data_IF_979081046585
#
_entry.id   IF_979081046585
#
_cell.length_a   1.000
_cell.length_b   1.000
_cell.length_c   1.000
_cell.angle_alpha   90.00
_cell.angle_beta   90.00
_cell.angle_gamma   90.00
#
_symmetry.space_group_name_H-M   'P 1'
#
loop_
_entity.id
_entity.type
_entity.pdbx_description
1 polymer ?
#
# COMPACT_ATOMS: atom_id res chain seq x y z
N UNK A 1 -5.45 56.70 13.55
CA UNK A 1 -5.05 55.58 14.41
C UNK A 1 -6.43 54.41 14.73
N UNK A 2 -6.97 53.45 13.78
CA UNK A 2 -8.07 52.79 14.37
C UNK A 2 -7.01 51.75 15.21
N UNK A 3 -8.07 51.70 16.19
CA UNK A 3 -7.84 50.68 17.91
C UNK A 3 -7.50 49.49 17.00
N UNK A 4 -6.80 48.56 17.43
CA UNK A 4 -6.31 46.76 17.23
C UNK A 4 -7.38 46.37 17.98
N UNK A 5 -8.30 45.97 17.18
CA UNK A 5 -9.60 44.87 17.61
C UNK A 5 -9.10 43.98 18.42
N UNK A 6 -8.67 43.42 20.20
CA UNK A 6 -8.09 42.29 20.10
C UNK A 6 -9.15 41.08 19.79
N UNK A 7 -8.51 40.29 19.47
CA UNK A 7 -9.94 38.89 18.64
C UNK A 7 -9.69 38.54 20.33
N UNK A 8 -10.70 37.97 20.61
CA UNK A 8 -11.04 37.65 21.59
C UNK A 8 -10.48 35.56 21.94
N UNK A 9 -10.49 34.88 23.06
CA UNK A 9 -10.09 33.87 22.95
C UNK A 9 -10.58 32.66 22.03
N UNK A 10 -12.30 33.23 22.42
CA UNK A 10 -13.43 32.04 21.05
C UNK A 10 -13.60 32.42 20.13
N UNK A 11 -13.20 33.62 19.54
CA UNK A 11 -13.09 34.14 17.61
C UNK A 11 -11.75 33.15 17.72
N UNK A 12 -10.55 33.11 17.99
CA UNK A 12 -9.38 32.29 17.80
C UNK A 12 -9.71 30.97 17.71
N UNK A 13 -10.27 30.45 18.78
CA UNK A 13 -10.31 29.35 18.56
C UNK A 13 -11.19 28.45 17.58
N UNK A 14 -12.60 29.25 17.46
CA UNK A 14 -12.94 29.12 15.95
C UNK A 14 -12.69 29.35 14.70
N UNK A 15 -11.26 30.49 14.67
CA UNK A 15 -11.04 30.44 13.45
C UNK A 15 -9.87 29.15 13.68
N UNK A 16 -9.07 28.57 14.21
CA UNK A 16 -7.76 27.21 14.50
C UNK A 16 -9.09 26.12 14.16
N UNK A 17 -10.42 25.87 14.52
CA UNK A 17 -11.30 25.27 14.02
C UNK A 17 -11.55 25.09 12.37
N UNK A 18 -11.67 26.08 11.75
CA UNK A 18 -12.29 26.00 10.78
C UNK A 18 -10.48 25.99 9.73
N UNK A 19 -9.42 26.76 9.87
CA UNK A 19 -8.05 26.14 9.66
C UNK A 19 -7.85 24.76 9.36
N UNK A 20 -8.00 23.82 10.62
CA UNK A 20 -8.29 23.03 10.68
C UNK A 20 -8.89 21.72 9.65
N UNK A 21 -9.83 22.09 9.86
CA UNK A 21 -11.33 22.03 8.91
C UNK A 21 -10.45 21.81 6.95
N UNK A 22 -10.53 22.81 6.79
CA UNK A 22 -9.89 23.27 5.25
C UNK A 22 -8.93 22.33 5.36
N UNK A 23 -7.55 22.23 6.21
CA UNK A 23 -6.68 21.53 6.25
C UNK A 23 -7.05 19.71 5.95
N UNK A 24 -7.78 19.97 6.67
CA UNK A 24 -8.26 18.44 6.32
C UNK A 24 -9.05 18.10 4.82
N UNK A 25 -10.08 19.05 4.32
CA UNK A 25 -10.41 19.14 3.14
C UNK A 25 -9.31 19.37 1.86
N UNK A 26 -8.53 19.90 1.64
CA UNK A 26 -7.50 20.02 1.04
C UNK A 26 -6.62 18.32 1.25
N UNK A 27 -5.95 17.89 2.03
CA UNK A 27 -5.60 16.69 2.63
C UNK A 27 -6.38 15.37 1.69
N UNK A 28 -7.58 15.96 2.01
CA UNK A 28 -8.42 14.68 1.77
C UNK A 28 -8.92 14.94 -0.25
N UNK A 29 -8.20 15.70 -0.76
CA UNK A 29 -8.29 16.03 -2.09
C UNK A 29 -7.02 15.70 -2.72
N UNK A 30 -5.85 15.72 -2.14
CA UNK A 30 -4.67 15.30 -2.23
C UNK A 30 -4.08 16.82 -2.69
N UNK A 31 -4.44 18.01 -2.21
CA UNK A 31 -3.81 19.24 -2.91
C UNK A 31 -3.12 19.52 -1.39
N UNK A 32 -1.72 19.17 -1.77
CA UNK A 32 -0.98 19.65 -0.69
C UNK A 32 -0.32 21.28 -0.94
N UNK A 33 -0.62 21.71 -2.10
CA UNK A 33 -0.40 23.32 -2.48
C UNK A 33 -1.35 23.92 -1.64
N UNK A 34 -2.78 24.02 -1.96
CA UNK A 34 -3.31 24.18 -0.19
C UNK A 34 -3.31 24.10 0.99
N UNK A 35 -3.42 22.88 1.23
CA UNK A 35 -2.70 22.28 2.44
C UNK A 35 -1.49 23.04 3.26
N UNK A 36 -0.44 23.28 2.47
CA UNK A 36 0.72 23.68 2.72
C UNK A 36 0.02 25.37 3.53
N UNK A 37 -0.37 26.56 2.42
CA UNK A 37 -1.22 27.38 2.31
C UNK A 37 -1.75 27.91 3.98
N UNK A 38 -2.91 26.82 3.93
CA UNK A 38 -3.43 26.78 5.79
C UNK A 38 -3.05 26.21 6.48
N UNK A 39 -1.90 25.61 6.44
CA UNK A 39 -1.10 25.47 7.58
C UNK A 39 -0.04 26.48 7.76
N UNK A 40 0.61 27.18 6.83
CA UNK A 40 1.68 28.49 7.20
C UNK A 40 0.40 29.60 7.54
N UNK A 41 -0.89 29.93 7.23
CA UNK A 41 -1.68 30.88 8.16
C UNK A 41 -1.63 30.39 9.50
N UNK A 42 -2.03 28.87 10.14
CA UNK A 42 -2.32 28.17 10.99
C UNK A 42 -1.29 28.75 11.95
N UNK A 43 0.10 28.44 11.40
CA UNK A 43 1.39 28.81 11.80
C UNK A 43 1.34 30.16 12.52
N UNK A 44 0.80 31.18 11.95
CA UNK A 44 0.70 32.32 12.06
C UNK A 44 0.32 32.92 13.38
N UNK A 45 -0.74 31.97 13.75
CA UNK A 45 -1.61 32.07 14.59
C UNK A 45 -0.63 31.15 16.18
N UNK A 46 -0.34 30.33 16.06
CA UNK A 46 0.42 29.01 16.71
C UNK A 46 1.46 28.81 15.83
N UNK A 47 2.56 29.31 16.54
CA UNK A 47 4.13 29.32 15.55
C UNK A 47 4.62 28.15 15.90
N UNK A 48 4.56 27.94 17.31
CA UNK A 48 5.29 26.26 17.67
C UNK A 48 4.29 25.62 17.96
N UNK A 49 3.38 25.25 17.26
CA UNK A 49 2.15 23.96 17.72
C UNK A 49 3.07 22.75 16.86
N UNK A 50 3.69 21.36 17.35
CA UNK A 50 4.38 20.66 16.71
C UNK A 50 3.44 19.63 15.79
N UNK A 51 1.83 19.71 15.61
CA UNK A 51 1.16 19.19 14.56
C UNK A 51 1.41 19.50 13.83
N UNK A 52 0.68 21.12 13.82
CA UNK A 52 0.88 22.01 12.45
C UNK A 52 1.97 22.26 11.58
N UNK A 53 3.26 21.89 12.45
CA UNK A 53 4.91 21.68 12.16
C UNK A 53 4.74 20.98 11.10
N UNK A 54 4.36 19.67 12.21
CA UNK A 54 4.54 18.53 10.88
C UNK A 54 3.81 18.05 9.63
N UNK A 55 2.39 19.05 9.69
CA UNK A 55 1.33 18.71 9.20
C UNK A 55 2.20 19.77 8.02
N UNK A 56 2.56 21.19 7.95
CA UNK A 56 3.63 21.51 7.20
C UNK A 56 4.45 20.91 6.11
N UNK A 57 5.51 20.37 7.06
CA UNK A 57 6.80 19.22 6.88
C UNK A 57 6.05 18.58 5.43
N UNK A 58 4.95 17.55 5.72
CA UNK A 58 3.96 16.69 4.61
C UNK A 58 3.93 17.46 3.60
N UNK A 59 3.47 18.61 3.36
CA UNK A 59 2.76 19.25 2.48
C UNK A 59 4.03 20.11 1.89
N UNK A 60 4.95 20.03 2.85
CA UNK A 60 6.76 20.90 1.89
C UNK A 60 6.64 19.85 1.19
N UNK A 61 7.44 18.20 1.59
CA UNK A 61 7.36 17.15 1.27
C UNK A 61 6.86 16.72 -0.35
N UNK A 62 5.49 16.99 0.09
CA UNK A 62 4.33 16.59 -1.19
C UNK A 62 4.53 17.39 -2.57
N UNK A 63 4.95 18.59 -2.11
CA UNK A 63 5.20 19.56 -3.33
C UNK A 63 6.74 20.04 -3.76
N UNK A 64 7.95 19.14 -3.29
CA UNK A 64 8.97 18.89 -3.80
C UNK A 64 9.41 20.01 -3.00
N UNK A 65 9.33 20.51 -2.08
CA UNK A 65 10.24 21.55 -1.53
C UNK A 65 11.08 20.80 0.05
N UNK A 66 11.18 19.55 -0.46
CA UNK A 66 11.84 18.68 0.30
C UNK A 66 13.43 19.31 1.52
N UNK A 67 14.19 20.01 1.00
CA UNK A 67 14.98 20.73 2.40
C UNK A 67 14.02 21.83 2.96
N UNK A 68 13.16 21.80 2.82
CA UNK A 68 12.65 22.58 3.82
C UNK A 68 11.98 21.78 4.61
N UNK A 69 11.27 20.98 4.26
CA UNK A 69 10.25 19.87 4.78
C UNK A 69 11.41 19.40 6.24
N UNK A 70 12.70 18.67 5.71
CA UNK A 70 13.88 18.22 6.28
C UNK A 70 14.16 19.03 7.85
N UNK A 71 14.38 20.47 7.28
CA UNK A 71 14.51 20.96 7.83
C UNK A 71 13.50 21.55 9.38
N UNK A 72 12.66 21.22 8.78
CA UNK A 72 11.44 21.46 9.60
C UNK A 72 11.16 19.99 11.27
N UNK A 73 10.98 19.06 9.70
CA UNK A 73 11.12 17.78 11.03
C UNK A 73 11.88 17.81 11.37
N UNK A 74 13.38 17.65 11.50
CA UNK A 74 15.19 17.87 12.00
C UNK A 74 14.56 18.86 13.80
N UNK A 75 14.18 19.82 12.94
CA UNK A 75 13.73 20.95 14.11
C UNK A 75 12.76 20.72 15.40
N UNK A 76 11.61 19.98 14.99
CA UNK A 76 10.99 19.41 15.82
C UNK A 76 11.36 18.34 16.68
N UNK A 77 12.01 17.55 15.88
CA UNK A 77 12.75 16.46 16.23
C UNK A 77 13.90 16.55 17.32
N UNK A 78 14.82 17.76 17.67
CA UNK A 78 15.88 18.32 17.98
C UNK A 78 14.85 18.86 19.46
N UNK A 79 13.80 19.65 19.13
CA UNK A 79 12.76 20.62 20.01
C UNK A 79 12.12 19.89 21.31
N UNK A 80 11.67 18.92 20.65
CA UNK A 80 10.76 17.50 21.83
C UNK A 80 11.67 15.95 22.03
N UNK A 81 10.87 15.57 23.23
CA UNK A 81 11.15 14.24 23.42
C UNK A 81 10.29 13.64 22.21
N UNK A 82 11.22 12.31 22.16
CA UNK A 82 10.22 11.07 21.77
C UNK A 82 9.20 11.13 21.22
N UNK A 83 8.71 10.73 23.28
CA UNK A 83 7.58 10.75 23.40
C UNK A 83 6.57 11.86 23.29
N UNK A 84 6.75 12.74 22.54
CA UNK A 84 6.08 14.26 22.68
C UNK A 84 5.97 14.43 21.29
N UNK A 85 6.61 13.58 19.94
CA UNK A 85 6.59 14.11 18.66
C UNK A 85 5.09 13.81 18.20
N UNK A 86 4.58 14.63 17.16
CA UNK A 86 3.11 14.05 17.02
C UNK A 86 3.12 12.77 16.32
N UNK A 87 2.76 12.35 15.53
CA UNK A 87 2.31 10.93 15.08
C UNK A 87 2.54 10.91 13.82
N UNK A 88 3.15 9.82 13.36
CA UNK A 88 3.80 9.95 11.64
C UNK A 88 4.76 11.04 11.29
N UNK A 89 5.52 11.32 12.08
CA UNK A 89 6.18 12.47 12.11
C UNK A 89 7.69 11.61 11.72
N UNK A 90 7.94 10.90 12.25
CA UNK A 90 9.65 10.28 12.36
C UNK A 90 9.22 9.74 10.85
N UNK A 91 8.05 8.76 10.61
CA UNK A 91 7.77 8.70 9.49
C UNK A 91 7.89 9.22 7.89
N UNK A 92 7.58 11.09 8.07
CA UNK A 92 7.76 11.35 7.28
C UNK A 92 9.05 12.60 7.29
N UNK A 93 10.16 11.92 8.49
CA UNK A 93 11.66 12.53 8.60
C UNK A 93 12.41 11.53 7.72
N UNK A 94 12.22 10.42 7.52
CA UNK A 94 12.58 9.04 7.11
C UNK A 94 12.48 9.05 5.72
N UNK A 95 11.11 9.31 5.51
CA UNK A 95 10.78 9.24 3.86
C UNK A 95 11.19 10.53 3.18
N UNK A 96 11.50 11.94 3.65
CA UNK A 96 12.11 13.35 3.23
C UNK A 96 13.94 12.73 2.89
N UNK A 97 14.29 12.36 4.02
CA UNK A 97 15.67 11.45 4.14
C UNK A 97 15.88 10.66 2.48
N UNK A 98 15.05 9.89 2.38
CA UNK A 98 14.90 9.16 1.07
C UNK A 98 14.98 10.03 0.04
N UNK A 99 14.18 11.13 0.27
CA UNK A 99 13.75 11.84 -1.53
C UNK A 99 14.99 13.00 -1.25
N UNK A 100 16.09 13.01 -0.27
CA UNK A 100 16.97 13.81 0.00
C UNK A 100 18.29 12.48 -0.61
N UNK A 101 18.07 11.61 -0.75
CA UNK A 101 19.03 10.62 -0.96
C UNK A 101 20.21 10.80 0.28
N UNK A 102 19.70 10.53 1.36
CA UNK A 102 21.00 10.96 2.96
C UNK A 102 20.55 9.39 3.31
N UNK A 103 21.25 8.62 2.96
CA UNK A 103 21.27 7.10 3.46
C UNK A 103 21.46 6.96 5.00
N UNK A 104 22.15 7.71 5.53
CA UNK A 104 22.65 7.12 6.98
C UNK A 104 21.37 7.99 8.06
N UNK A 105 20.68 8.84 7.68
CA UNK A 105 19.56 9.93 8.10
C UNK A 105 17.97 8.50 7.88
N UNK A 106 18.04 8.45 6.77
CA UNK A 106 17.05 7.48 6.16
C UNK A 106 16.93 6.09 7.35
N UNK A 107 18.59 5.28 7.18
CA UNK A 107 18.50 4.27 8.17
C UNK A 107 18.07 4.06 9.25
N UNK A 108 19.17 5.27 10.09
CA UNK A 108 18.92 5.99 11.31
C UNK A 108 17.20 6.23 11.73
N UNK A 109 16.80 6.89 11.11
CA UNK A 109 14.71 7.22 11.11
C UNK A 109 14.32 6.84 11.17
N UNK A 110 14.17 5.80 9.63
CA UNK A 110 13.10 4.53 9.70
C UNK A 110 13.25 3.42 11.05
N UNK A 111 14.62 2.96 11.20
CA UNK A 111 14.70 2.23 12.26
C UNK A 111 13.92 2.54 13.42
N UNK A 112 14.06 4.04 13.76
CA UNK A 112 13.41 4.25 14.65
C UNK A 112 12.31 4.61 15.02
N UNK A 113 11.39 4.38 13.62
CA UNK A 113 9.98 4.51 13.44
C UNK A 113 9.79 2.95 13.99
N UNK A 114 10.23 2.43 13.26
CA UNK A 114 10.14 0.73 13.67
C UNK A 114 9.69 0.22 14.88
N UNK A 115 11.14 0.83 15.58
CA UNK A 115 11.00 0.52 17.32
C UNK A 115 10.43 1.04 17.83
N UNK A 116 9.62 2.38 17.43
CA UNK A 116 8.80 2.72 18.53
C UNK A 116 7.43 2.13 18.04
N UNK A 117 7.19 1.81 17.28
CA UNK A 117 6.10 0.90 16.71
C UNK A 117 6.01 -0.31 17.34
N UNK A 118 7.20 -1.05 17.49
CA UNK A 118 7.18 -2.06 18.09
C UNK A 118 7.20 -2.28 19.81
N UNK A 119 7.59 -0.87 20.05
CA UNK A 119 7.40 -0.70 21.37
C UNK A 119 6.17 -1.00 21.66
N UNK A 120 5.41 -0.08 21.09
CA UNK A 120 4.04 0.42 20.95
C UNK A 120 3.32 -0.87 20.83
N UNK A 121 3.13 -1.59 20.02
CA UNK A 121 2.45 -2.51 19.18
C UNK A 121 2.58 -4.43 19.78
N UNK A 122 4.35 -4.69 19.80
CA UNK A 122 4.91 -5.59 19.82
C UNK A 122 4.67 -6.51 21.46
N UNK A 123 3.95 -5.83 22.60
CA UNK A 123 3.67 -6.15 23.15
C UNK A 123 2.35 -7.02 23.40
N UNK A 124 1.43 -6.54 22.68
CA UNK A 124 0.07 -7.07 22.34
C UNK A 124 0.00 -8.31 22.41
N UNK A 125 -1.16 -9.02 22.29
CA UNK A 125 -2.05 -10.18 22.31
C UNK A 125 -1.41 -11.09 21.21
N UNK A 126 -0.86 -11.79 21.96
CA UNK A 126 0.20 -12.47 20.90
C UNK A 126 -0.31 -14.31 20.99
N UNK A 127 -0.57 -14.90 19.69
CA UNK A 127 -1.15 -16.28 19.96
C UNK A 127 0.20 -17.29 19.66
N UNK A 128 0.60 -18.37 20.45
CA UNK A 128 1.48 -19.38 19.96
C UNK A 128 1.84 -20.01 18.81
N UNK A 129 2.63 -19.89 18.73
CA UNK A 129 3.39 -21.09 17.39
C UNK A 129 2.80 -22.00 17.89
N UNK A 130 2.59 -23.03 16.48
CA UNK A 130 1.76 -24.34 16.63
C UNK A 130 3.16 -25.47 17.19
N UNK A 131 4.03 -25.05 16.51
CA UNK A 131 5.75 -26.10 16.50
C UNK A 131 6.74 -24.90 16.89
N UNK A 132 8.12 -25.50 16.63
CA UNK A 132 9.34 -24.71 16.72
C UNK A 132 9.38 -24.32 15.50
N UNK A 133 9.38 -25.15 14.55
CA UNK A 133 9.58 -25.18 13.03
C UNK A 133 8.15 -24.83 12.42
N UNK A 134 8.07 -24.21 11.26
CA UNK A 134 6.65 -24.70 10.62
C UNK A 134 7.01 -25.78 9.57
N UNK A 135 5.70 -26.82 9.51
CA UNK A 135 6.01 -27.88 8.56
C UNK A 135 6.48 -27.32 7.14
N UNK A 136 7.51 -29.03 6.49
CA UNK A 136 8.06 -28.87 5.45
C UNK A 136 7.11 -28.09 4.26
N UNK A 137 7.79 -27.60 3.24
CA UNK A 137 7.28 -27.02 2.03
C UNK A 137 6.39 -27.77 1.26
N UNK A 138 5.31 -27.76 0.70
CA UNK A 138 5.27 -28.80 -0.29
C UNK A 138 4.55 -28.38 -1.39
N UNK A 139 6.23 -28.60 -2.81
CA UNK A 139 5.98 -27.96 -4.32
C UNK A 139 4.60 -28.48 -5.03
N UNK A 140 4.06 -29.98 -4.40
CA UNK A 140 3.69 -30.61 -5.18
C UNK A 140 2.32 -30.56 -5.13
N UNK A 141 1.72 -29.43 -4.51
CA UNK A 141 0.52 -29.08 -4.26
C UNK A 141 -0.32 -27.64 -3.96
N UNK A 142 0.19 -26.72 -5.43
CA UNK A 142 -0.05 -25.50 -5.02
C UNK A 142 -1.24 -25.03 -4.12
N UNK A 143 -2.41 -26.10 -4.19
CA UNK A 143 -3.50 -25.63 -3.26
C UNK A 143 -3.11 -25.47 -2.03
N UNK A 144 -2.07 -25.82 -1.67
CA UNK A 144 -1.65 -25.82 -0.15
C UNK A 144 -0.58 -24.48 0.26
N UNK A 145 -0.47 -23.80 -0.95
CA UNK A 145 0.38 -22.42 -1.44
C UNK A 145 0.04 -21.57 -1.96
N UNK A 146 -0.69 -20.68 -1.10
CA UNK A 146 -1.48 -19.63 -2.07
C UNK A 146 -0.75 -18.25 -1.99
N UNK A 147 -0.80 -17.63 -3.34
CA UNK A 147 -0.72 -16.25 -3.11
C UNK A 147 -2.10 -15.08 -3.37
N UNK A 148 -2.25 -14.47 -1.84
CA UNK A 148 -3.41 -14.18 -1.91
C UNK A 148 -3.74 -12.28 -2.04
N UNK A 149 -4.77 -12.02 -3.17
CA UNK A 149 -5.00 -10.81 -3.32
C UNK A 149 -6.17 -10.49 -2.82
N UNK A 150 -6.69 -8.74 -3.05
CA UNK A 150 -8.20 -8.14 -3.48
C UNK A 150 -8.06 -8.00 -4.61
N UNK A 151 -9.34 -7.73 -5.28
CA UNK A 151 -9.28 -7.48 -6.48
C UNK A 151 -11.07 -6.49 -6.37
N UNK A 152 -11.07 -5.22 -6.44
CA UNK A 152 -12.42 -4.63 -6.67
C UNK A 152 -12.24 -3.50 -7.22
N UNK A 153 -13.35 -3.10 -7.52
CA UNK A 153 -13.64 -1.85 -8.90
C UNK A 153 -13.06 -2.60 -10.47
N UNK A 154 -13.37 -1.47 -11.15
CA UNK A 154 -13.40 -1.94 -12.69
C UNK A 154 -11.93 -0.97 -12.97
N UNK A 155 -11.04 0.05 -11.93
CA UNK A 155 -10.20 0.48 -12.80
C UNK A 155 -8.86 -0.65 -13.07
N UNK A 156 -8.46 -0.26 -14.18
CA UNK A 156 -6.89 -0.81 -15.10
C UNK A 156 -6.07 -0.63 -14.33
N UNK A 157 -5.67 0.10 -13.61
CA UNK A 157 -4.50 -0.34 -12.89
C UNK A 157 -4.76 -1.13 -12.11
N UNK A 158 -5.77 -1.80 -11.68
CA UNK A 158 -5.92 -2.88 -10.89
C UNK A 158 -5.97 -4.10 -11.74
N UNK A 159 -7.06 -4.04 -12.44
CA UNK A 159 -7.61 -5.62 -13.20
C UNK A 159 -6.07 -5.80 -13.91
N UNK A 160 -5.53 -4.53 -14.56
CA UNK A 160 -4.47 -5.67 -16.01
C UNK A 160 -3.47 -5.92 -14.91
N UNK A 161 -2.81 -5.09 -13.96
CA UNK A 161 -1.96 -5.29 -12.87
C UNK A 161 -2.14 -6.88 -12.24
N UNK A 162 -3.20 -7.05 -11.72
CA UNK A 162 -3.70 -8.55 -11.45
C UNK A 162 -3.85 -9.39 -12.19
N UNK A 163 -3.89 -9.55 -13.32
CA UNK A 163 -4.37 -10.28 -14.70
C UNK A 163 -2.59 -10.45 -15.12
N UNK A 164 -1.56 -9.38 -14.71
CA UNK A 164 -0.04 -9.45 -15.49
C UNK A 164 0.28 -10.14 -13.78
N UNK A 165 -0.02 -9.85 -12.78
CA UNK A 165 0.36 -11.44 -12.08
C UNK A 165 -0.21 -12.65 -11.55
N UNK A 166 -1.09 -12.41 -12.11
CA UNK A 166 -1.66 -14.39 -12.32
C UNK A 166 -0.85 -14.82 -13.52
N UNK A 167 -0.30 -14.00 -14.72
CA UNK A 167 0.48 -14.58 -15.52
C UNK A 167 1.62 -14.33 -15.14
N UNK A 168 2.65 -13.97 -14.73
CA UNK A 168 4.04 -13.76 -14.07
C UNK A 168 4.39 -14.82 -13.04
N UNK A 169 3.37 -14.84 -12.14
CA UNK A 169 3.36 -15.77 -11.10
C UNK A 169 3.35 -17.47 -11.40
N UNK A 170 2.94 -18.23 -12.76
CA UNK A 170 3.51 -19.08 -13.18
C UNK A 170 4.82 -19.38 -13.74
N UNK A 171 5.48 -18.27 -14.19
CA UNK A 171 6.90 -18.04 -14.42
C UNK A 171 7.62 -18.64 -12.68
N UNK A 172 7.28 -17.05 -12.14
CA UNK A 172 7.88 -17.31 -10.71
C UNK A 172 7.86 -17.76 -9.57
N UNK A 173 6.70 -18.47 -9.25
CA UNK A 173 6.19 -19.24 -8.56
C UNK A 173 4.91 -20.55 -9.10
N UNK A 174 5.86 -21.29 -9.72
CA UNK A 174 4.69 -22.55 -10.03
C UNK A 174 4.41 -23.07 -9.53
N UNK A 175 4.81 -23.02 -7.95
CA UNK A 175 4.72 -24.34 -6.77
C UNK A 175 3.43 -23.24 -5.85
N UNK A 176 2.54 -22.43 -6.23
CA UNK A 176 1.45 -21.40 -5.46
C UNK A 176 0.80 -21.50 -6.65
N UNK A 177 -0.75 -21.27 -6.29
CA UNK A 177 -2.00 -21.16 -6.70
C UNK A 177 -1.63 -19.38 -6.52
N UNK A 178 -2.11 -18.77 -7.33
CA UNK A 178 -2.73 -17.33 -7.42
C UNK A 178 -4.05 -17.34 -7.24
N UNK A 179 -4.67 -16.64 -5.90
CA UNK A 179 -6.27 -16.76 -5.34
C UNK A 179 -6.55 -15.19 -5.15
N UNK A 180 -7.42 -14.51 -6.19
CA UNK A 180 -8.13 -13.24 -5.92
C UNK A 180 -9.65 -13.33 -5.23
N UNK A 181 -9.26 -12.49 -4.01
CA UNK A 181 -10.75 -12.28 -3.42
C UNK A 181 -11.20 -11.08 -4.48
N UNK A 182 -12.56 -11.65 -4.77
CA UNK A 182 -13.38 -10.11 -5.42
C UNK A 182 -14.75 -9.83 -5.31
N UNK A 183 -15.51 -8.83 -5.81
CA UNK A 183 -17.02 -8.71 -5.65
C UNK A 183 -17.33 -8.39 -7.08
N UNK A 184 -18.47 -8.43 -7.31
CA UNK A 184 -19.26 -8.22 -8.53
C UNK A 184 -18.88 -6.85 -9.33
N UNK A 185 -18.15 -5.59 -8.17
CA UNK A 185 -17.81 -4.79 -9.41
C UNK A 185 -16.65 -4.84 -10.19
N UNK A 186 -15.84 -5.84 -10.19
CA UNK A 186 -15.01 -6.51 -10.63
C UNK A 186 -15.25 -7.00 -12.17
N UNK A 187 -14.69 -6.56 -13.34
CA UNK A 187 -15.22 -7.04 -14.85
C UNK A 187 -15.45 -8.45 -15.37
N UNK A 188 -16.61 -8.94 -15.89
CA UNK A 188 -16.42 -10.13 -16.04
C UNK A 188 -15.36 -10.66 -17.17
N UNK A 189 -14.70 -10.08 -17.83
CA UNK A 189 -13.69 -10.34 -18.77
C UNK A 189 -12.42 -10.43 -17.79
N UNK A 190 -11.94 -9.29 -16.64
CA UNK A 190 -11.10 -9.63 -16.06
C UNK A 190 -10.95 -11.09 -14.96
N UNK A 191 -12.24 -11.12 -14.59
CA UNK A 191 -12.35 -12.60 -14.34
C UNK A 191 -11.95 -13.84 -15.11
N UNK A 192 -12.39 -13.13 -15.80
CA UNK A 192 -12.31 -14.90 -17.10
C UNK A 192 -10.63 -15.00 -17.48
N UNK A 193 -9.96 -13.45 -17.49
CA UNK A 193 -8.73 -13.52 -18.07
C UNK A 193 -7.66 -14.01 -16.33
N UNK A 194 -8.29 -13.85 -15.44
CA UNK A 194 -7.51 -14.12 -13.63
C UNK A 194 -7.79 -15.60 -13.99
N UNK A 195 -9.40 -16.59 -14.35
CA UNK A 195 -9.41 -18.00 -14.44
C UNK A 195 -8.12 -18.48 -15.68
N UNK A 196 -8.12 -17.81 -16.68
CA UNK A 196 -7.19 -18.20 -18.07
C UNK A 196 -5.79 -18.24 -17.70
N UNK A 197 -5.27 -17.69 -16.22
CA UNK A 197 -3.83 -17.83 -16.11
C UNK A 197 -3.80 -18.66 -14.75
N UNK A 198 -5.14 -19.83 -14.58
CA UNK A 198 -4.58 -20.47 -13.66
C UNK A 198 -5.15 -20.04 -12.07
N UNK A 199 -5.20 -18.82 -12.43
CA UNK A 199 -5.87 -18.49 -11.07
C UNK A 199 -7.31 -18.34 -10.35
N UNK A 200 -7.32 -19.02 -8.76
CA UNK A 200 -8.24 -19.21 -8.13
C UNK A 200 -9.20 -17.69 -8.07
N UNK A 201 -10.57 -17.86 -8.12
CA UNK A 201 -11.52 -16.67 -8.20
C UNK A 201 -12.22 -16.88 -7.25
N UNK A 202 -12.46 -15.95 -6.19
CA UNK A 202 -13.34 -16.36 -5.01
C UNK A 202 -14.15 -15.13 -4.98
N UNK A 203 -15.78 -14.94 -5.52
CA UNK A 203 -16.61 -14.03 -4.94
C UNK A 203 -16.66 -14.22 -3.13
N UNK A 204 -16.45 -12.78 -2.97
CA UNK A 204 -16.87 -12.53 -1.16
C UNK A 204 -18.15 -11.72 -1.29
N UNK A 205 -19.11 -12.53 -0.74
CA UNK A 205 -20.41 -11.98 -0.69
C UNK A 205 -21.21 -12.32 0.26
N UNK A 206 -22.32 -11.61 0.58
CA UNK A 206 -23.62 -11.95 1.71
C UNK A 206 -22.71 -11.23 3.07
N UNK A 207 -22.42 -11.89 4.35
CA UNK A 207 -21.83 -10.85 5.52
C UNK A 207 -20.31 -11.12 5.38
N UNK A 208 -19.53 -11.68 4.46
CA UNK A 208 -18.17 -11.11 4.62
C UNK A 208 -18.21 -9.83 3.82
N UNK A 209 -18.64 -10.16 2.46
CA UNK A 209 -18.71 -8.85 2.07
C UNK A 209 -19.08 -7.09 2.77
N UNK A 210 -19.99 -7.56 3.63
CA UNK A 210 -20.63 -6.45 4.17
C UNK A 210 -19.93 -5.93 5.75
N UNK A 211 -19.08 -6.82 6.09
CA UNK A 211 -18.32 -6.92 7.17
C UNK A 211 -16.96 -6.64 6.96
N UNK A 212 -16.38 -7.48 6.56
CA UNK A 212 -14.94 -7.28 6.28
C UNK A 212 -14.67 -6.06 5.02
N UNK A 213 -13.49 -4.91 5.29
CA UNK A 213 -13.44 -4.37 4.26
C UNK A 213 -12.64 -4.89 3.31
N UNK A 214 -12.82 -4.97 1.78
CA UNK A 214 -12.20 -5.10 0.76
C UNK A 214 -10.76 -5.59 0.65
N UNK A 215 -10.09 -3.93 1.43
CA UNK A 215 -8.41 -4.13 1.54
C UNK A 215 -8.05 -5.57 2.50
N UNK A 216 -9.06 -6.25 3.57
CA UNK A 216 -9.03 -7.09 3.90
C UNK A 216 -9.29 -8.58 3.56
N UNK A 217 -9.47 -8.65 2.46
CA UNK A 217 -10.52 -9.74 1.79
C UNK A 217 -9.27 -10.91 1.84
N UNK A 218 -7.96 -10.17 1.05
CA UNK A 218 -6.85 -11.10 0.95
C UNK A 218 -6.66 -11.99 2.21
N UNK A 219 -6.88 -11.51 3.29
CA UNK A 219 -5.88 -11.85 4.85
C UNK A 219 -7.30 -13.12 4.81
N UNK A 220 -8.76 -13.54 4.24
CA UNK A 220 -9.62 -14.89 4.42
C UNK A 220 -8.57 -16.24 4.15
N UNK A 221 -7.58 -16.02 3.61
CA UNK A 221 -6.41 -17.52 3.31
C UNK A 221 -6.23 -17.68 4.30
N UNK A 222 -6.05 -16.78 5.42
CA UNK A 222 -5.63 -17.23 7.02
C UNK A 222 -6.67 -18.52 7.62
N UNK A 223 -8.05 -18.36 7.19
CA UNK A 223 -8.92 -19.25 8.15
C UNK A 223 -9.17 -20.43 7.31
N UNK A 224 -8.30 -20.72 5.61
CA UNK A 224 -8.47 -21.61 5.53
C UNK A 224 -7.98 -22.95 5.48
N UNK A 225 -8.22 -23.88 6.11
CA UNK A 225 -7.68 -24.88 6.59
C UNK A 225 -6.83 -26.04 5.97
N UNK A 226 -7.17 -25.56 4.01
CA UNK A 226 -6.51 -26.19 2.99
C UNK A 226 -5.03 -25.94 2.76
N UNK A 227 -5.03 -24.28 3.24
CA UNK A 227 -3.95 -23.79 3.46
C UNK A 227 -2.77 -23.90 3.69
N UNK A 228 -1.33 -23.85 3.59
CA UNK A 228 -0.47 -24.45 4.82
C UNK A 228 0.57 -23.37 4.68
N UNK A 229 0.65 -22.43 3.43
CA UNK A 229 1.22 -21.13 3.50
C UNK A 229 0.80 -20.12 2.66
N UNK A 230 0.87 -19.00 2.67
CA UNK A 230 0.24 -18.18 2.05
C UNK A 230 1.14 -17.06 1.66
N UNK A 231 1.03 -16.18 0.83
CA UNK A 231 1.31 -14.78 0.64
C UNK A 231 0.72 -13.66 0.55
N UNK A 232 0.43 -12.57 1.24
CA UNK A 232 -0.23 -11.85 1.25
C UNK A 232 0.30 -10.06 0.16
N UNK A 233 -0.41 -9.93 -0.94
CA UNK A 233 0.17 -9.14 -1.72
C UNK A 233 -1.05 -7.75 -2.40
N UNK A 234 -0.31 -7.09 -2.67
CA UNK A 234 -1.20 -6.29 -3.48
C UNK A 234 -1.55 -6.35 -4.73
N UNK A 235 -2.35 -6.29 -5.56
CA UNK A 235 -2.77 -6.15 -7.09
C UNK A 235 -2.29 -5.54 -7.72
N UNK A 236 -1.94 -4.28 -7.49
CA UNK A 236 -1.41 -3.17 -8.53
C UNK A 236 0.32 -3.30 -7.94
N UNK A 237 0.58 -4.06 -7.32
CA UNK A 237 2.34 -4.12 -7.16
C UNK A 237 2.50 -6.01 -7.91
N UNK A 238 3.64 -5.45 -8.62
CA UNK A 238 3.70 -6.74 -9.65
C UNK A 238 5.06 -7.39 -8.64
N UNK A 239 4.86 -9.13 -8.70
CA UNK A 239 5.90 -10.13 -8.49
C UNK A 239 7.06 -9.69 -9.53
N UNK A 240 8.32 -10.19 -8.79
CA UNK A 240 9.58 -10.17 -9.42
C UNK A 240 10.67 -11.08 -8.96
N UNK A 241 11.20 -11.51 -9.40
CA UNK A 241 12.90 -12.23 -9.33
C UNK A 241 13.28 -11.55 -8.24
N UNK A 242 13.34 -10.57 -7.46
CA UNK A 242 13.64 -9.99 -6.31
C UNK A 242 12.89 -11.40 -4.91
N UNK A 243 11.64 -10.71 -5.54
CA UNK A 243 10.75 -11.38 -4.35
C UNK A 243 10.70 -13.20 -4.12
N UNK A 244 10.52 -13.42 -5.76
CA UNK A 244 11.10 -15.17 -5.16
C UNK A 244 12.36 -15.56 -4.65
N UNK A 245 13.22 -14.77 -4.59
CA UNK A 245 14.46 -15.18 -4.31
C UNK A 245 14.15 -15.46 -2.60
N UNK A 246 13.57 -13.94 -2.23
CA UNK A 246 13.52 -13.60 -0.54
C UNK A 246 12.26 -14.71 -0.11
N UNK A 247 11.55 -15.41 -1.39
CA UNK A 247 10.31 -16.14 -0.66
C UNK A 247 11.39 -17.14 -0.62
N UNK A 248 12.07 -17.94 -1.67
CA UNK A 248 12.90 -19.23 -1.02
C UNK A 248 13.81 -18.86 -0.29
N UNK A 249 14.24 -17.82 -0.11
CA UNK A 249 15.58 -18.00 1.51
C UNK A 249 14.21 -18.29 2.25
N UNK A 250 13.22 -17.71 2.82
CA UNK A 250 11.83 -17.92 3.88
C UNK A 250 11.68 -19.38 3.68
N UNK A 251 11.73 -20.16 2.27
CA UNK A 251 11.20 -21.58 2.44
C UNK A 251 11.76 -22.29 2.91
N UNK A 252 13.09 -22.16 2.73
CA UNK A 252 14.44 -22.79 3.03
C UNK A 252 15.00 -22.14 4.80
N UNK A 253 14.11 -21.08 5.66
CA UNK A 253 14.27 -20.65 6.92
C UNK A 253 13.30 -21.77 8.09
N UNK A 254 13.74 -21.69 9.19
CA UNK A 254 12.99 -22.34 10.56
C UNK A 254 11.45 -21.22 10.67
N UNK A 255 11.64 -20.19 9.85
CA UNK A 255 10.68 -19.07 10.40
C UNK A 255 9.24 -18.79 9.45
N UNK A 256 8.42 -19.01 10.81
CA UNK A 256 6.73 -19.41 10.51
C UNK A 256 6.48 -18.23 9.49
N UNK A 257 6.94 -16.84 9.82
CA UNK A 257 6.68 -15.81 9.08
C UNK A 257 7.90 -15.30 7.68
N UNK A 258 7.37 -14.21 6.83
CA UNK A 258 8.35 -13.78 6.28
C UNK A 258 7.48 -12.33 5.70
N UNK A 259 8.53 -11.11 5.73
CA UNK A 259 8.49 -9.66 5.49
C UNK A 259 9.22 -8.75 4.76
N UNK A 260 9.23 -8.52 3.95
CA UNK A 260 9.69 -7.53 2.80
C UNK A 260 9.82 -6.22 2.95
N UNK A 261 11.14 -5.26 2.81
CA UNK A 261 10.88 -3.50 3.06
C UNK A 261 11.51 -3.74 1.84
N UNK A 262 11.48 -2.63 0.62
CA UNK A 262 12.36 -2.44 -0.36
C UNK A 262 12.24 -1.28 -0.60
N UNK A 263 11.70 -0.05 -0.32
CA UNK A 263 11.81 1.48 -0.21
C UNK A 263 11.47 2.34 1.07
N UNK A 264 11.88 3.49 0.70
CA UNK A 264 12.36 4.36 2.00
C UNK A 264 10.87 4.93 2.40
N UNK A 265 9.86 4.86 2.48
CA UNK A 265 8.41 4.87 2.99
C UNK A 265 7.89 3.19 3.46
N UNK A 266 8.92 2.42 3.33
CA UNK A 266 8.52 1.47 4.17
C UNK A 266 8.45 1.22 5.49
N UNK A 267 7.98 2.19 6.21
CA UNK A 267 8.47 2.12 7.94
C UNK A 267 7.21 1.85 8.38
N UNK A 268 6.67 0.89 8.00
CA UNK A 268 5.67 0.44 9.09
C UNK A 268 5.88 -1.26 9.81
N UNK A 269 5.40 -1.53 10.51
CA UNK A 269 5.56 -2.78 11.40
C UNK A 269 5.38 -4.03 10.49
N UNK A 270 4.25 -4.26 9.76
CA UNK A 270 3.94 -5.22 8.40
C UNK A 270 3.12 -4.63 7.63
N UNK A 271 4.03 -4.11 6.42
CA UNK A 271 3.27 -3.88 5.27
C UNK A 271 1.94 -5.06 4.43
N UNK A 272 1.11 -4.31 4.27
CA UNK A 272 -0.30 -5.13 4.20
C UNK A 272 -0.30 -5.99 2.83
N UNK A 273 0.88 -5.86 1.62
CA UNK A 273 0.82 -6.45 0.45
C UNK A 273 2.72 -6.98 0.79
N UNK A 274 3.15 -7.44 1.38
CA UNK A 274 4.46 -7.19 1.36
C UNK A 274 4.96 -8.42 2.46
N UNK A 275 3.84 -9.29 3.26
CA UNK A 275 4.04 -10.90 3.99
C UNK A 275 3.87 -11.86 3.48
N UNK A 276 4.16 -12.78 4.41
CA UNK A 276 3.39 -14.36 3.90
C UNK A 276 3.85 -15.02 5.52
N UNK A 277 2.99 -15.91 5.70
CA UNK A 277 3.44 -17.06 6.73
C UNK A 277 2.94 -18.38 6.55
N UNK A 278 2.97 -19.58 7.92
CA UNK A 278 2.10 -20.27 7.66
C UNK A 278 1.24 -20.58 8.17
N UNK A 279 0.29 -21.70 8.14
CA UNK A 279 -0.92 -21.75 9.06
C UNK A 279 -0.79 -22.20 10.37
N UNK A 280 -1.22 -20.92 11.31
CA UNK A 280 -1.12 -20.93 12.50
C UNK A 280 -2.84 -21.12 13.06
N UNK A 281 -2.77 -22.46 13.42
CA UNK A 281 -4.66 -22.99 14.52
C UNK A 281 -4.06 -22.45 15.77
N UNK A 282 -3.61 -21.81 16.08
CA UNK A 282 -3.53 -21.27 17.62
C UNK A 282 -4.36 -20.00 17.26
N UNK A 283 -4.60 -19.24 15.92
CA UNK A 283 -4.41 -17.84 15.40
C UNK A 283 -6.68 -18.31 15.70
N UNK A 284 -6.56 -17.06 16.21
CA UNK A 284 -8.09 -16.89 15.79
C UNK A 284 -8.78 -16.75 14.43
N UNK A 285 -9.88 -17.03 13.83
CA UNK A 285 -10.83 -16.39 12.92
C UNK A 285 -10.69 -15.24 12.52
N UNK A 286 -9.73 -15.07 11.60
CA UNK A 286 -9.58 -13.58 10.77
C UNK A 286 -10.71 -12.55 10.77
N UNK A 287 -11.99 -13.45 10.43
CA UNK A 287 -12.68 -12.83 10.84
C UNK A 287 -13.37 -12.60 12.08
N UNK A 288 -13.39 -12.86 13.00
CA UNK A 288 -13.70 -12.45 13.80
C UNK A 288 -13.22 -11.71 14.92
N UNK A 289 -11.56 -11.87 14.28
CA UNK A 289 -10.47 -10.62 14.81
C UNK A 289 -11.14 -9.20 14.09
N UNK A 290 -11.14 -9.42 12.67
CA UNK A 290 -11.68 -8.27 12.16
C UNK A 290 -12.89 -7.51 12.31
N UNK A 291 -14.28 -8.00 12.97
CA UNK A 291 -15.06 -7.34 13.19
C UNK A 291 -15.13 -7.47 14.79
N UNK A 292 -14.10 -7.76 15.79
CA UNK A 292 -13.55 -7.24 16.62
C UNK A 292 -13.10 -5.87 17.11
N UNK A 293 -12.30 -5.81 15.79
CA UNK A 293 -11.41 -4.34 15.28
C UNK A 293 -12.46 -3.48 15.06
N UNK A 294 -12.97 -3.66 14.09
CA UNK A 294 -14.16 -2.83 13.79
C UNK A 294 -15.29 -2.02 14.34
N UNK A 295 -15.70 -3.10 15.61
CA UNK A 295 -16.68 -2.71 16.46
C UNK A 295 -16.20 -1.74 17.18
N UNK A 296 -14.93 -1.35 17.50
CA UNK A 296 -14.15 -0.23 18.23
C UNK A 296 -13.87 0.65 18.05
N UNK A 297 -14.13 1.22 16.41
CA UNK A 297 -13.70 1.89 15.45
C UNK A 297 -14.49 3.12 14.71
N UNK A 298 -14.81 3.96 14.83
CA UNK A 298 -15.27 4.76 13.86
C UNK A 298 -14.11 5.24 13.02
N UNK A 299 -13.56 5.42 12.14
CA UNK A 299 -13.06 5.61 11.22
C UNK A 299 -11.56 5.33 10.83
N UNK A 300 -10.99 4.63 10.16
CA UNK A 300 -9.92 4.98 9.08
C UNK A 300 -9.98 3.81 7.74
N UNK A 301 -11.07 4.12 6.91
CA UNK A 301 -10.87 3.09 5.72
C UNK A 301 -9.83 2.50 5.09
N UNK A 302 -9.03 3.78 4.76
CA UNK A 302 -7.95 3.35 4.07
C UNK A 302 -6.43 2.78 4.14
N UNK A 303 -6.54 3.08 5.41
CA UNK A 303 -5.36 2.25 5.80
C UNK A 303 -6.05 1.07 7.51
N UNK A 304 -7.10 0.81 7.15
CA UNK A 304 -7.45 -0.43 8.29
C UNK A 304 -7.03 -1.86 8.19
N UNK A 305 -5.89 -2.24 6.73
CA UNK A 305 -5.69 -3.44 6.74
C UNK A 305 -4.13 -2.99 7.90
N UNK A 306 -3.82 -2.37 7.26
CA UNK A 306 -2.08 -2.11 8.04
C UNK A 306 -2.47 -1.72 9.09
N UNK A 307 -3.39 -0.87 9.77
CA UNK A 307 -3.56 -0.88 11.66
C UNK A 307 -4.17 -2.14 12.16
N UNK A 308 -4.95 -2.90 11.52
CA UNK A 308 -5.52 -4.13 11.95
C UNK A 308 -4.17 -5.09 12.23
N UNK A 309 -2.98 -5.60 11.39
CA UNK A 309 -1.77 -5.97 11.23
C UNK A 309 -1.11 -5.55 12.18
N UNK A 310 -0.86 -4.21 12.23
CA UNK A 310 0.33 -4.05 13.49
C UNK A 310 -0.03 -4.14 14.77
N UNK A 311 -1.75 -3.89 15.09
CA UNK A 311 -2.01 -3.89 16.43
C UNK A 311 -2.63 -5.70 16.66
N UNK A 312 -3.29 -6.56 15.61
CA UNK A 312 -3.99 -7.89 16.09
C UNK A 312 -3.01 -8.54 15.87
N UNK A 313 -1.98 -9.26 14.26
CA UNK A 313 -1.11 -9.92 14.17
C UNK A 313 0.34 -9.60 14.69
N UNK A 314 0.98 -8.48 14.39
CA UNK A 314 2.33 -8.00 14.24
C UNK A 314 2.76 -8.93 16.35
N UNK A 315 2.43 -8.75 17.42
CA UNK A 315 2.74 -9.90 18.39
C UNK A 315 2.78 -11.21 17.74
N UNK A 316 1.82 -11.62 16.99
CA UNK A 316 2.17 -13.55 16.61
C UNK A 316 3.36 -13.55 15.56
N UNK A 317 3.19 -12.48 14.97
CA UNK A 317 3.57 -12.61 13.57
C UNK A 317 5.58 -12.70 14.16
N UNK A 318 5.96 -11.53 15.23
CA UNK A 318 7.33 -11.26 15.09
C UNK A 318 8.01 -12.61 16.26
N UNK A 319 7.38 -13.30 16.65
CA UNK A 319 7.71 -14.56 17.23
C UNK A 319 8.61 -15.09 16.39
N UNK A 320 8.48 -15.71 15.23
CA UNK A 320 9.79 -16.04 14.36
C UNK A 320 9.33 -15.51 12.66
N UNK A 321 10.01 -14.53 12.34
CA UNK A 321 10.04 -13.88 11.46
C UNK A 321 11.22 -14.08 10.38
N UNK A 322 11.55 -13.92 9.15
CA UNK A 322 12.53 -13.64 8.30
C UNK A 322 12.30 -12.27 7.70
N UNK A 323 12.78 -11.24 7.90
CA UNK A 323 12.68 -9.82 7.40
C UNK A 323 14.10 -9.44 6.46
N UNK A 324 13.43 -9.90 5.19
CA UNK A 324 14.38 -8.92 3.86
C UNK A 324 14.46 -6.89 3.66
N UNK A 325 14.83 -6.61 4.11
CA UNK A 325 15.30 -5.16 4.48
C UNK A 325 16.65 -4.39 4.15
N UNK A 326 17.38 -4.02 3.50
CA UNK A 326 18.36 -3.29 3.39
C UNK A 326 18.62 -2.08 3.58
N UNK A 327 17.65 -0.87 3.82
CA UNK A 327 17.18 0.23 4.25
C UNK A 327 17.31 0.74 5.87
N UNK A 328 16.96 -0.12 6.59
CA UNK A 328 16.66 0.42 7.62
C UNK A 328 17.17 -0.78 8.77
N UNK A 329 17.12 -1.57 8.46
CA UNK A 329 17.84 -2.79 9.53
C UNK A 329 17.15 -3.20 10.64
N UNK A 330 15.52 -3.17 11.18
CA UNK A 330 15.07 -3.58 12.04
C UNK A 330 14.76 -5.30 12.34
N UNK A 331 14.79 -5.55 13.43
CA UNK A 331 14.49 -6.54 13.51
C UNK A 331 15.10 -7.60 13.01
N UNK A 332 17.01 -7.57 12.79
CA UNK A 332 17.69 -8.33 12.47
C UNK A 332 17.26 -9.01 10.78
N UNK A 333 16.80 -7.88 10.47
CA UNK A 333 16.51 -7.79 9.08
C UNK A 333 18.05 -8.08 8.07
N UNK A 334 17.82 -8.93 7.07
CA UNK A 334 18.71 -9.95 6.29
C UNK A 334 18.54 -8.73 4.81
N UNK A 335 19.72 -8.55 4.10
CA UNK A 335 19.55 -8.08 2.59
C UNK A 335 19.17 -9.77 1.54
N UNK A 336 18.56 -8.55 0.22
CA UNK A 336 18.00 -9.33 -0.41
C UNK A 336 19.20 -10.71 -0.80
N UNK A 337 18.33 -11.57 -1.35
CA UNK A 337 19.44 -12.70 -1.80
C UNK A 337 19.68 -12.29 -3.13
N UNK A 338 20.53 -13.09 -3.61
CA UNK A 338 20.86 -12.80 -4.91
C UNK A 338 19.84 -13.40 -6.19
N UNK A 339 19.13 -12.83 -7.14
CA UNK A 339 18.43 -13.05 -7.79
C UNK A 339 18.73 -12.81 -9.16
N UNK A 340 18.31 -13.15 -10.59
CA UNK A 340 18.33 -12.66 -11.57
C UNK A 340 17.53 -11.37 -11.92
N UNK A 341 18.01 -10.82 -12.97
CA UNK A 341 17.65 -9.60 -13.38
C UNK A 341 16.24 -9.04 -13.12
N UNK A 342 15.62 -8.07 -12.70
CA UNK A 342 14.00 -7.83 -12.42
C UNK A 342 13.66 -7.50 -13.80
N UNK A 343 12.87 -8.13 -14.31
CA UNK A 343 11.91 -7.78 -15.25
C UNK A 343 11.26 -6.94 -15.51
N UNK A 344 11.03 -6.22 -14.63
CA UNK A 344 10.35 -4.57 -14.71
C UNK A 344 11.32 -3.23 -14.81
N UNK A 345 11.61 -3.03 -16.25
CA UNK A 345 13.00 -2.38 -16.93
C UNK A 345 11.81 -0.91 -16.41
N UNK A 346 11.76 -0.28 -15.23
CA UNK A 346 11.30 1.19 -14.12
C UNK A 346 12.09 1.21 -13.22
N UNK A 347 12.75 2.87 -13.02
CA UNK A 347 13.27 3.59 -12.06
C UNK A 347 12.93 3.60 -11.15
N UNK A 348 11.66 3.10 -11.25
CA UNK A 348 10.39 3.56 -9.72
C UNK A 348 10.62 2.11 -9.12
N UNK A 349 10.63 0.98 -9.95
CA UNK A 349 10.34 -0.25 -9.74
C UNK A 349 11.12 -0.89 -8.30
N UNK A 350 10.00 -1.08 -7.15
CA UNK A 350 10.71 -1.99 -6.10
C UNK A 350 9.61 -3.04 -5.66
N UNK A 351 9.71 -3.65 -5.17
CA UNK A 351 8.73 -4.72 -4.20
C UNK A 351 7.89 -3.68 -3.41
N UNK A 352 6.53 -3.85 -3.76
CA UNK A 352 5.36 -3.28 -3.32
C UNK A 352 4.86 -1.75 -3.71
N UNK A 353 5.76 -1.29 -4.59
CA UNK A 353 5.17 -0.14 -6.23
C UNK A 353 4.06 -0.72 -6.76
N UNK A 354 3.27 0.50 -6.85
CA UNK A 354 2.23 0.74 -7.55
C UNK A 354 3.14 0.80 -9.02
N UNK A 355 2.22 0.28 -9.44
CA UNK A 355 2.44 -0.02 -11.54
C UNK A 355 2.11 0.97 -11.98
N UNK A 356 1.49 1.57 -11.50
CA UNK A 356 0.11 2.32 -12.64
C UNK A 356 0.45 4.12 -12.19
N UNK A 357 1.47 4.97 -12.20
CA UNK A 357 2.09 5.68 -12.02
C UNK A 357 2.22 6.95 -13.02
N UNK A 358 1.59 6.31 -14.41
CA UNK A 358 1.29 7.77 -15.25
C UNK A 358 -0.05 7.48 -15.71
N UNK A 359 -0.84 8.55 -16.24
CA UNK A 359 -1.69 8.94 -16.65
C UNK A 359 -1.23 8.67 -18.39
N UNK A 360 -3.14 7.98 -18.68
CA UNK A 360 -3.11 7.76 -20.08
C UNK A 360 -4.72 8.52 -20.49
N UNK A 361 -4.76 8.94 -21.93
CA UNK A 361 -5.79 9.65 -21.93
C UNK A 361 -6.15 10.15 -23.85
N UNK A 362 -7.45 10.19 -24.29
CA UNK A 362 -7.19 11.10 -25.21
C UNK A 362 -8.68 11.77 -25.38
N UNK A 363 -8.84 12.17 -26.47
CA UNK A 363 -10.31 13.42 -26.63
C UNK A 363 -11.04 12.46 -26.92
N UNK A 364 -12.30 13.11 -26.29
CA UNK A 364 -13.67 12.08 -26.74
C UNK A 364 -14.63 13.13 -27.32
N UNK A 365 -15.54 12.55 -28.31
CA UNK A 365 -16.69 13.25 -28.69
C UNK A 365 -17.62 13.29 -28.11
N UNK A 366 -17.90 12.68 -26.55
CA UNK A 366 -18.82 12.56 -25.78
C UNK A 366 -19.01 13.85 -24.64
N UNK A 367 -20.66 14.07 -24.24
CA UNK A 367 -20.60 15.07 -23.06
C UNK A 367 -19.78 14.91 -22.06
N UNK A 368 -18.97 15.95 -21.43
CA UNK A 368 -18.90 15.75 -20.00
C UNK A 368 -20.02 14.99 -19.25
N UNK A 369 -19.26 14.14 -18.30
CA UNK A 369 -19.28 13.08 -17.35
C UNK A 369 -20.49 12.14 -18.33
N UNK A 370 -20.32 12.02 -19.15
CA UNK A 370 -20.46 10.98 -19.93
C UNK A 370 -19.31 9.46 -19.83
N UNK A 371 -19.29 8.21 -19.83
CA UNK A 371 -18.39 7.69 -20.05
C UNK A 371 -17.97 6.99 -21.49
N UNK A 372 -16.61 7.56 -21.92
CA UNK A 372 -16.32 7.20 -23.11
C UNK A 372 -15.80 5.29 -22.80
N UNK A 373 -16.26 4.81 -23.69
CA UNK A 373 -15.79 3.03 -23.43
C UNK A 373 -14.30 3.48 -24.53
N UNK A 374 -13.36 2.57 -23.95
CA UNK A 374 -11.84 2.24 -24.99
C UNK A 374 -11.09 1.05 -24.68
N UNK A 375 -10.73 0.86 -25.54
CA UNK A 375 -9.68 -0.32 -25.33
C UNK A 375 -7.79 -0.06 -25.89
N UNK A 376 -7.15 -1.27 -25.38
CA UNK A 376 -5.92 -1.67 -25.97
C UNK A 376 -5.55 -2.42 -26.65
N UNK A 377 -5.26 -2.27 -27.89
CA UNK A 377 -5.25 -3.05 -29.19
C UNK A 377 -3.29 -3.75 -29.28
N UNK A 378 -3.03 -4.62 -29.22
CA UNK A 378 -1.76 -4.99 -29.76
C UNK A 378 -1.02 -4.68 -30.97
N UNK A 379 -0.04 -4.86 -31.43
CA UNK A 379 0.38 -4.82 -32.97
C UNK A 379 -0.06 -5.33 -33.84
N UNK A 380 -1.12 -6.51 -33.79
CA UNK A 380 -1.57 -7.06 -34.80
C UNK A 380 -3.29 -6.53 -35.01
N UNK A 381 -3.72 -5.83 -33.94
CA UNK A 381 -5.50 -5.33 -33.92
C UNK A 381 -6.22 -6.12 -32.73
N UNK A 382 -5.37 -6.77 -31.96
CA UNK A 382 -6.03 -7.48 -31.39
C UNK A 382 -6.27 -7.11 -29.87
N UNK A 383 -7.90 -6.69 -29.50
CA UNK A 383 -8.41 -6.75 -28.21
C UNK A 383 -7.77 -6.96 -26.41
N UNK A 384 -6.62 -6.41 -26.02
CA UNK A 384 -6.38 -6.87 -25.01
C UNK A 384 -6.98 -6.93 -23.57
N UNK A 385 -7.70 -5.58 -23.75
CA UNK A 385 -8.27 -5.36 -22.95
C UNK A 385 -9.53 -3.94 -23.33
N UNK A 386 -10.59 -4.10 -22.41
CA UNK A 386 -11.41 -2.81 -22.36
C UNK A 386 -12.23 -2.09 -21.16
N UNK A 387 -12.12 -0.88 -21.07
CA UNK A 387 -12.44 -0.03 -19.96
C UNK A 387 -13.20 1.20 -20.79
N UNK A 388 -13.95 1.39 -18.95
CA UNK A 388 -14.33 2.96 -19.76
C UNK A 388 -14.26 4.14 -18.94
N UNK A 389 -13.96 5.00 -19.16
CA UNK A 389 -13.56 6.39 -18.22
C UNK A 389 -14.63 7.53 -18.17
N UNK A 390 -14.87 8.58 -17.27
CA UNK A 390 -15.74 9.32 -17.15
C UNK A 390 -14.80 10.91 -18.01
N UNK A 391 -15.56 11.71 -19.32
CA UNK A 391 -15.28 12.11 -19.88
C UNK A 391 -15.22 13.85 -19.01
N UNK A 392 -14.10 14.43 -19.03
CA UNK A 392 -13.87 15.79 -18.45
C UNK A 392 -13.15 16.45 -19.12
N UNK A 393 -13.93 17.93 -19.80
CA UNK A 393 -13.40 18.63 -20.58
C UNK A 393 -13.10 18.37 -21.95
N UNK A 394 -13.89 17.39 -22.36
CA UNK A 394 -13.96 16.87 -23.82
C UNK A 394 -12.67 15.55 -24.00
N UNK A 395 -12.22 15.31 -22.53
CA UNK A 395 -11.00 13.93 -23.17
C UNK A 395 -11.56 13.20 -21.81
N UNK A 396 -10.77 12.34 -21.96
CA UNK A 396 -11.20 10.91 -20.50
C UNK A 396 -9.74 10.69 -20.67
N UNK A 397 -9.85 10.65 -19.07
CA UNK A 397 -8.05 10.11 -18.61
C UNK A 397 -8.07 8.84 -17.72
N UNK A 398 -7.04 7.72 -17.49
CA UNK A 398 -6.90 6.99 -16.42
C UNK A 398 -5.76 7.15 -16.33
N UNK A 399 -5.24 6.16 -15.52
CA UNK A 399 -3.84 5.53 -14.66
C UNK A 399 -4.34 4.12 -15.44
N UNK A 400 -2.81 3.49 -16.23
CA UNK A 400 -2.57 2.60 -17.02
C UNK A 400 -1.15 1.96 -16.33
N UNK A 401 -1.03 1.05 -15.99
CA UNK A 401 0.25 0.46 -15.47
C UNK A 401 1.07 0.17 -16.62
N UNK A 402 2.17 1.01 -16.43
CA UNK A 402 3.41 1.21 -17.21
C UNK A 402 3.75 -0.30 -18.68
N UNK A 403 3.75 -1.17 -18.09
CA UNK A 403 3.77 -2.59 -18.92
C UNK A 403 2.73 -2.51 -20.11
N UNK A 404 1.66 -1.78 -19.98
CA UNK A 404 0.80 -1.45 -21.21
C UNK A 404 1.29 0.05 -21.60
N UNK A 405 1.34 0.66 -20.96
CA UNK A 405 1.49 2.48 -21.62
C UNK A 405 2.38 2.42 -22.36
N UNK A 406 4.04 1.72 -21.86
CA UNK A 406 5.20 1.87 -22.59
C UNK A 406 5.12 1.30 -24.14
N UNK A 407 4.14 0.21 -23.96
CA UNK A 407 4.21 -0.25 -25.50
C UNK A 407 3.09 0.46 -26.14
N UNK A 408 1.97 1.17 -25.97
CA UNK A 408 1.46 2.51 -26.35
C UNK A 408 2.33 3.67 -27.18
N UNK A 409 3.13 3.89 -25.97
CA UNK A 409 4.26 5.54 -25.96
C UNK A 409 5.42 4.85 -27.02
N UNK A 410 5.59 3.72 -27.48
CA UNK A 410 6.53 2.99 -28.13
C UNK A 410 6.39 2.85 -29.64
N UNK A 411 4.40 3.17 -29.84
CA UNK A 411 4.07 3.31 -30.69
C UNK A 411 4.07 1.77 -31.15
N UNK A 412 3.80 0.22 -30.35
CA UNK A 412 4.07 -0.92 -30.52
C UNK A 412 2.46 -1.07 -30.71
N UNK A 413 1.49 -0.85 -29.25
CA UNK A 413 0.44 -0.74 -29.30
C UNK A 413 -0.79 0.30 -29.55
N UNK A 414 -2.29 0.51 -29.34
CA UNK A 414 -3.11 1.30 -29.80
C UNK A 414 -4.06 1.56 -28.74
N UNK A 415 -4.46 2.64 -28.22
CA UNK A 415 -5.58 3.01 -27.31
C UNK A 415 -6.38 3.55 -28.78
N UNK A 416 -7.38 2.84 -28.40
CA UNK A 416 -8.58 3.71 -29.33
C UNK A 416 -10.03 3.73 -28.43
N UNK A 417 -10.87 4.79 -28.90
CA UNK A 417 -12.13 4.82 -28.48
C UNK A 417 -13.17 3.86 -29.07
N UNK A 418 -13.89 3.52 -28.64
CA UNK A 418 -15.06 2.37 -29.35
C UNK A 418 -16.67 2.39 -29.17
N UNK A 419 -16.85 4.05 -29.12
CA UNK A 419 -18.20 4.28 -29.02
C UNK A 419 -18.51 5.80 -28.89
#
# INVERSE_FOLDING_TARGET
>A
MHPFKKTTPQQQEQRLNQLAQQYRDAIAQNDFAAGKAVAEATLRLVPRNPDVLSSYALCLMRTGEYEKSYKTYKKLMQSLPVEKLPDTMIDGLAEVCGWLNRPDELRRYGHLSLELGDKKFGSGRAYPLPAAQPPAFNPHNPQENVIAFTLFGALPRYCESAVMNAKVSKELFPEWCCRFYLDDSVPQAVQARLRAEGAEVIKVEGEQHQTIPPLMWRFLVLDDPAVKRYLIRDADSLLSEREQAAVNAWLQSDRWYHHMRDYFTHTELLLAGMWGGCRNENLPSIIDQTREYLSDREGHRRFVDQYFLRQHLWPTIKQSLLNHDELFGFLDAQPYPAHAPIRWQTDKFHIGSNTSFQLAGKESQKADGEMQRWEVLDEQGNSLCQYASPVDNHQWKDRLPFFLLDRVLAGEWQIRNID
#
